data_IF_151052662189
#
_entry.id   IF_151052662189
#
_cell.length_a   1.000
_cell.length_b   1.000
_cell.length_c   1.000
_cell.angle_alpha   90.00
_cell.angle_beta   90.00
_cell.angle_gamma   90.00
#
_symmetry.space_group_name_H-M   'P 1'
#
loop_
_entity.id
_entity.type
_entity.pdbx_description
1 polymer ?
#
# COMPACT_ATOMS: atom_id res chain seq x y z
N UNK A 1 43.89 34.00 -11.75
CA UNK A 1 45.62 34.72 -12.25
C UNK A 1 46.20 34.30 -10.50
N UNK A 2 47.32 33.16 -11.09
CA UNK A 2 48.14 32.02 -9.79
C UNK A 2 47.62 31.17 -9.72
N UNK A 3 47.60 29.72 -10.42
CA UNK A 3 48.93 28.93 -10.80
C UNK A 3 49.46 28.25 -9.71
N UNK A 4 49.37 27.05 -9.15
CA UNK A 4 50.06 26.07 -9.24
C UNK A 4 50.88 25.77 -7.99
N UNK A 5 51.21 24.48 -7.34
CA UNK A 5 51.66 23.04 -8.02
C UNK A 5 51.34 22.00 -7.52
N UNK A 6 51.40 20.89 -8.22
CA UNK A 6 51.43 20.03 -7.94
C UNK A 6 52.59 18.87 -7.16
N UNK A 7 52.80 18.03 -6.30
CA UNK A 7 54.12 17.33 -6.49
C UNK A 7 53.14 15.51 -5.98
N UNK A 8 54.08 15.03 -7.21
CA UNK A 8 53.52 13.30 -7.40
C UNK A 8 54.68 12.95 -6.89
N UNK A 9 55.17 11.97 -6.40
CA UNK A 9 56.22 11.02 -6.04
C UNK A 9 55.66 9.92 -6.72
N UNK A 10 57.52 9.45 -7.79
CA UNK A 10 57.50 8.15 -8.07
C UNK A 10 58.57 7.17 -7.72
N UNK A 11 58.17 5.71 -7.52
CA UNK A 11 59.28 5.13 -7.35
C UNK A 11 58.64 3.90 -7.64
N UNK A 12 59.23 3.69 -9.17
CA UNK A 12 60.19 2.51 -9.85
C UNK A 12 60.53 1.49 -9.29
N UNK A 13 60.41 0.32 -10.26
CA UNK A 13 60.55 -1.46 -9.91
C UNK A 13 60.56 -1.92 -10.86
N UNK A 14 60.63 -2.44 -12.30
CA UNK A 14 61.50 -2.96 -13.15
C UNK A 14 60.70 -4.17 -13.96
N UNK A 15 60.95 -4.28 -14.93
CA UNK A 15 61.19 -5.22 -16.09
C UNK A 15 61.30 -6.86 -15.80
N UNK A 16 60.69 -7.57 -16.31
CA UNK A 16 61.37 -8.93 -16.67
C UNK A 16 60.46 -9.36 -17.70
N UNK A 17 60.73 -9.82 -19.25
CA UNK A 17 60.23 -10.33 -20.10
C UNK A 17 60.83 -11.10 -20.30
N UNK A 18 59.97 -13.18 -20.73
CA UNK A 18 60.22 -13.87 -20.94
C UNK A 18 59.23 -14.75 -21.58
N UNK A 19 59.49 -14.61 -22.97
CA UNK A 19 58.67 -15.64 -23.64
C UNK A 19 59.01 -16.88 -23.71
N UNK A 20 58.28 -18.32 -23.88
CA UNK A 20 58.78 -19.53 -23.74
C UNK A 20 57.84 -20.34 -24.44
N UNK A 21 57.95 -20.79 -25.72
CA UNK A 21 56.83 -22.11 -26.26
C UNK A 21 56.99 -23.70 -25.78
N UNK A 22 56.03 -24.21 -25.47
CA UNK A 22 56.46 -25.73 -25.87
C UNK A 22 54.48 -26.24 -26.48
N UNK A 23 55.54 -26.65 -27.98
CA UNK A 23 54.77 -27.71 -28.77
C UNK A 23 55.31 -29.23 -28.19
N UNK A 24 53.66 -30.12 -28.02
CA UNK A 24 54.19 -31.24 -28.29
C UNK A 24 53.16 -32.45 -28.55
N UNK A 25 52.91 -33.01 -29.15
CA UNK A 25 52.04 -34.02 -29.69
C UNK A 25 52.71 -35.65 -29.00
N UNK A 26 51.78 -36.38 -28.80
CA UNK A 26 51.83 -37.66 -28.34
C UNK A 26 50.56 -39.29 -28.55
N UNK A 27 50.62 -39.73 -30.10
CA UNK A 27 49.87 -40.66 -29.93
C UNK A 27 50.65 -42.19 -29.02
N UNK A 28 49.80 -42.61 -28.93
CA UNK A 28 49.72 -44.40 -29.40
C UNK A 28 48.87 -45.59 -28.30
N UNK A 29 47.50 -45.90 -28.49
CA UNK A 29 47.40 -47.21 -28.38
C UNK A 29 47.63 -47.98 -27.92
N UNK A 30 46.29 -48.35 -27.29
CA UNK A 30 46.31 -50.47 -27.94
C UNK A 30 44.82 -50.82 -27.67
N UNK A 31 44.76 -51.80 -28.41
CA UNK A 31 43.41 -52.29 -28.54
C UNK A 31 43.07 -53.45 -27.44
N UNK A 32 42.32 -54.34 -27.35
CA UNK A 32 41.68 -55.66 -27.15
C UNK A 32 40.43 -55.88 -27.60
N UNK A 33 40.64 -57.31 -28.31
CA UNK A 33 39.81 -57.79 -29.74
C UNK A 33 37.85 -57.97 -29.17
N UNK A 34 37.24 -57.84 -30.41
CA UNK A 34 36.26 -58.42 -31.17
C UNK A 34 35.05 -60.00 -30.51
N UNK A 35 34.10 -59.69 -30.69
CA UNK A 35 33.29 -60.81 -31.57
C UNK A 35 32.24 -60.08 -32.51
N UNK A 36 32.27 -60.30 -34.11
CA UNK A 36 30.92 -60.27 -34.83
C UNK A 36 30.23 -60.99 -34.91
N UNK A 37 28.97 -60.32 -34.83
CA UNK A 37 27.75 -61.04 -35.64
C UNK A 37 27.13 -60.58 -36.50
N UNK A 38 26.25 -60.79 -37.47
CA UNK A 38 25.78 -59.62 -38.92
C UNK A 38 25.19 -58.92 -38.32
N UNK A 39 24.87 -57.70 -39.14
CA UNK A 39 23.32 -57.37 -39.17
C UNK A 39 22.46 -57.46 -39.67
N UNK A 40 20.95 -57.56 -39.14
CA UNK A 40 20.09 -57.93 -39.66
C UNK A 40 19.35 -57.57 -40.70
N UNK A 41 18.80 -57.78 -41.48
CA UNK A 41 18.66 -56.89 -42.78
C UNK A 41 17.19 -56.14 -42.41
N UNK A 42 16.78 -54.89 -42.94
CA UNK A 42 15.40 -54.32 -43.20
C UNK A 42 14.40 -55.12 -43.23
N UNK A 43 13.26 -55.56 -42.42
CA UNK A 43 11.99 -56.05 -43.39
C UNK A 43 11.11 -54.82 -43.20
N UNK A 44 10.70 -54.79 -44.24
CA UNK A 44 9.58 -54.05 -45.20
C UNK A 44 8.28 -53.17 -44.21
N UNK A 45 7.56 -52.32 -44.50
CA UNK A 45 6.82 -50.71 -43.73
C UNK A 45 5.51 -51.38 -43.68
N UNK A 46 4.83 -52.44 -44.46
CA UNK A 46 3.69 -52.98 -44.65
C UNK A 46 3.34 -54.22 -43.96
N UNK A 47 3.45 -54.70 -42.11
CA UNK A 47 2.65 -55.82 -41.72
C UNK A 47 2.21 -54.74 -40.07
N UNK A 48 1.49 -54.67 -39.44
CA UNK A 48 0.69 -54.72 -38.11
C UNK A 48 -0.47 -54.76 -38.01
N UNK A 49 -1.61 -55.07 -38.97
CA UNK A 49 -2.81 -55.14 -38.04
C UNK A 49 -3.11 -55.87 -36.71
N UNK A 50 -4.39 -55.09 -35.67
CA UNK A 50 -4.97 -55.84 -35.05
C UNK A 50 -4.52 -55.52 -33.57
N UNK A 51 -6.12 -54.82 -32.97
CA UNK A 51 -6.13 -54.28 -31.51
C UNK A 51 -5.84 -55.51 -30.49
N UNK A 52 -5.42 -54.27 -29.15
CA UNK A 52 -5.91 -54.95 -27.84
C UNK A 52 -6.04 -53.70 -27.05
N UNK A 53 -6.82 -53.34 -26.26
CA UNK A 53 -7.38 -52.51 -25.59
C UNK A 53 -5.98 -51.76 -24.45
N UNK A 54 -6.26 -50.31 -23.66
CA UNK A 54 -7.74 -49.88 -22.83
C UNK A 54 -7.00 -47.78 -22.93
N UNK A 55 -8.73 -47.25 -23.50
CA UNK A 55 -8.93 -46.29 -22.58
C UNK A 55 -8.78 -46.10 -21.20
N UNK A 56 -8.73 -44.59 -21.34
CA UNK A 56 -9.05 -43.82 -20.38
C UNK A 56 -8.25 -43.51 -18.95
N UNK A 57 -8.20 -41.61 -18.44
CA UNK A 57 -7.21 -41.09 -17.99
C UNK A 57 -7.97 -40.84 -16.98
N UNK A 58 -7.64 -40.66 -15.36
CA UNK A 58 -7.86 -40.08 -14.44
C UNK A 58 -8.80 -38.73 -14.48
N UNK A 59 -9.55 -38.98 -14.10
CA UNK A 59 -10.33 -37.48 -13.56
C UNK A 59 -9.65 -36.16 -12.73
N UNK A 60 -9.63 -35.13 -13.04
CA UNK A 60 -9.75 -34.09 -12.29
C UNK A 60 -10.53 -33.25 -11.92
N UNK A 61 -10.96 -33.80 -10.78
CA UNK A 61 -11.84 -32.90 -9.94
C UNK A 61 -11.29 -31.42 -9.56
N UNK A 62 -11.95 -30.52 -10.24
CA UNK A 62 -11.47 -28.88 -9.30
C UNK A 62 -12.62 -28.98 -8.51
N UNK A 63 -12.31 -28.60 -7.37
CA UNK A 63 -12.92 -28.03 -6.02
C UNK A 63 -13.47 -26.86 -6.62
N UNK A 64 -14.95 -26.57 -6.44
CA UNK A 64 -15.40 -25.51 -6.13
C UNK A 64 -15.16 -24.59 -5.06
N UNK A 65 -14.78 -23.61 -4.42
CA UNK A 65 -14.57 -22.60 -3.62
C UNK A 65 -15.24 -21.25 -3.56
N UNK A 66 -16.74 -21.10 -3.06
CA UNK A 66 -17.26 -20.00 -3.16
C UNK A 66 -16.74 -18.33 -2.58
N UNK A 67 -17.34 -17.84 -3.61
CA UNK A 67 -17.15 -16.19 -2.87
C UNK A 67 -16.46 -15.20 -2.41
N UNK A 68 -16.36 -14.26 -3.67
CA UNK A 68 -16.49 -12.88 -2.99
C UNK A 68 -15.81 -11.72 -4.09
N UNK A 69 -17.19 -10.91 -4.48
CA UNK A 69 -17.03 -9.12 -4.96
C UNK A 69 -16.61 -9.37 -6.32
N UNK A 70 -17.32 -8.76 -6.96
CA UNK A 70 -16.68 -8.35 -8.31
C UNK A 70 -15.88 -6.67 -8.06
N UNK A 71 -14.82 -7.16 -9.21
CA UNK A 71 -14.16 -5.71 -9.42
C UNK A 71 -13.53 -5.96 -10.60
N UNK A 72 -13.91 -4.85 -11.86
CA UNK A 72 -13.96 -5.36 -13.02
C UNK A 72 -12.42 -4.49 -13.15
N UNK A 73 -11.60 -5.11 -13.74
CA UNK A 73 -10.49 -4.61 -14.50
C UNK A 73 -9.67 -4.96 -15.68
N UNK A 74 -9.82 -4.41 -16.58
CA UNK A 74 -9.11 -4.65 -17.87
C UNK A 74 -8.62 -5.97 -18.38
N UNK A 75 -9.00 -7.09 -19.46
CA UNK A 75 -8.47 -7.84 -20.12
C UNK A 75 -7.25 -8.10 -20.60
N UNK A 76 -5.90 -8.00 -19.51
CA UNK A 76 -4.72 -8.45 -20.39
C UNK A 76 -4.83 -9.98 -20.84
N UNK A 77 -5.38 -10.58 -21.73
CA UNK A 77 -5.43 -11.66 -22.58
C UNK A 77 -3.38 -12.42 -22.41
N UNK A 78 -3.59 -13.11 -22.43
CA UNK A 78 -2.69 -13.48 -22.20
C UNK A 78 -2.33 -14.72 -24.01
N UNK A 79 -1.28 -14.14 -24.65
CA UNK A 79 -1.30 -14.76 -26.19
C UNK A 79 -1.44 -16.30 -25.89
N UNK A 80 -1.21 -17.01 -24.86
CA UNK A 80 -1.54 -18.84 -25.37
C UNK A 80 -3.16 -18.90 -24.99
N UNK A 81 -4.09 -17.86 -24.59
CA UNK A 81 -5.64 -17.99 -24.95
C UNK A 81 -5.76 -17.31 -25.74
N UNK A 82 -5.28 -16.57 -26.73
CA UNK A 82 -5.92 -16.06 -28.33
C UNK A 82 -5.68 -17.35 -28.76
N UNK A 83 -4.58 -18.04 -28.82
CA UNK A 83 -4.97 -18.84 -30.03
C UNK A 83 -5.78 -20.09 -29.54
N UNK A 84 -5.93 -20.51 -28.77
CA UNK A 84 -7.43 -21.42 -27.81
C UNK A 84 -8.65 -20.79 -28.26
N UNK A 85 -8.38 -19.47 -28.78
CA UNK A 85 -9.72 -18.97 -29.19
C UNK A 85 -10.18 -19.24 -30.10
N UNK A 86 -9.46 -18.73 -31.39
CA UNK A 86 -8.93 -19.13 -32.82
C UNK A 86 -9.82 -20.82 -33.04
N UNK A 87 -9.74 -21.07 -32.59
CA UNK A 87 -9.56 -22.67 -33.27
C UNK A 87 -10.82 -22.77 -32.67
N UNK A 88 -11.83 -22.29 -32.22
CA UNK A 88 -13.50 -22.42 -31.76
C UNK A 88 -14.28 -21.52 -32.71
N UNK A 89 -13.76 -20.63 -33.24
CA UNK A 89 -14.87 -19.97 -34.36
C UNK A 89 -14.15 -20.20 -35.95
N UNK A 90 -13.75 -21.79 -36.72
CA UNK A 90 -13.67 -21.87 -38.21
C UNK A 90 -14.86 -22.72 -38.27
N UNK A 91 -15.92 -21.95 -38.78
CA UNK A 91 -17.01 -22.29 -39.50
C UNK A 91 -17.62 -21.19 -40.86
N UNK A 92 -17.23 -19.56 -40.65
CA UNK A 92 -17.43 -18.68 -41.71
C UNK A 92 -15.82 -18.17 -42.49
N UNK A 93 -15.85 -18.78 -43.56
CA UNK A 93 -15.43 -17.97 -44.25
C UNK A 93 -14.57 -18.90 -45.46
N UNK A 94 -15.40 -19.77 -45.85
CA UNK A 94 -14.51 -20.16 -47.00
C UNK A 94 -15.65 -19.38 -48.12
N UNK A 95 -14.62 -19.01 -49.45
CA UNK A 95 -15.36 -18.51 -50.22
C UNK A 95 -15.84 -19.64 -51.45
N UNK A 96 -17.18 -19.68 -51.40
CA UNK A 96 -17.74 -20.81 -52.97
C UNK A 96 -16.73 -20.27 -53.96
N UNK A 97 -15.92 -21.20 -54.46
CA UNK A 97 -15.30 -21.13 -55.63
C UNK A 97 -16.41 -21.62 -56.61
N UNK A 98 -17.39 -20.66 -57.42
CA UNK A 98 -17.91 -20.77 -58.57
C UNK A 98 -16.93 -21.90 -59.48
N UNK A 99 -17.28 -22.92 -59.11
CA UNK A 99 -17.29 -24.34 -60.49
C UNK A 99 -18.14 -24.37 -60.95
N UNK A 100 -19.00 -23.61 -61.82
CA UNK A 100 -19.99 -23.94 -63.03
C UNK A 100 -19.71 -25.80 -63.59
N UNK A 101 -19.92 -26.63 -62.67
CA UNK A 101 -19.92 -27.90 -63.29
C UNK A 101 -20.93 -28.24 -63.84
N UNK A 102 -21.30 -28.53 -65.45
CA UNK A 102 -22.06 -28.91 -66.27
C UNK A 102 -22.99 -30.39 -65.71
N UNK A 103 -24.08 -30.38 -65.06
CA UNK A 103 -24.84 -31.19 -64.28
C UNK A 103 -25.69 -31.32 -65.86
N UNK A 104 -25.07 -31.92 -66.53
CA UNK A 104 -26.04 -32.61 -67.69
C UNK A 104 -24.94 -34.11 -68.27
N UNK A 105 -25.81 -34.65 -67.93
CA UNK A 105 -25.82 -36.70 -68.25
C UNK A 105 -24.89 -37.37 -66.72
N UNK A 106 -25.35 -36.62 -66.02
CA UNK A 106 -25.37 -37.87 -64.73
C UNK A 106 -27.23 -38.48 -64.88
N UNK A 107 -27.96 -38.70 -65.64
CA UNK A 107 -29.18 -39.56 -65.43
C UNK A 107 -28.64 -40.69 -66.15
N UNK A 108 -29.14 -41.99 -65.06
CA UNK A 108 -29.68 -43.31 -65.31
C UNK A 108 -28.78 -44.14 -66.45
N UNK A 109 -28.37 -44.90 -65.31
CA UNK A 109 -27.61 -46.00 -65.80
C UNK A 109 -27.56 -47.15 -64.89
N UNK A 110 -28.94 -47.67 -64.00
CA UNK A 110 -28.34 -48.44 -63.23
C UNK A 110 -27.75 -49.53 -63.10
N UNK A 111 -26.51 -49.82 -62.42
CA UNK A 111 -25.76 -51.02 -62.35
C UNK A 111 -26.38 -52.13 -62.75
N UNK A 112 -26.73 -52.85 -64.38
CA UNK A 112 -26.57 -53.51 -64.73
C UNK A 112 -25.09 -54.72 -64.89
N UNK A 113 -24.93 -55.51 -63.97
CA UNK A 113 -24.00 -56.56 -63.90
C UNK A 113 -23.33 -56.51 -65.58
N UNK A 114 -24.27 -55.96 -66.63
CA UNK A 114 -23.41 -56.63 -68.08
C UNK A 114 -23.25 -55.01 -68.65
N UNK A 115 -22.11 -55.30 -69.07
CA UNK A 115 -21.62 -53.79 -70.23
C UNK A 115 -22.18 -53.63 -70.89
N UNK A 116 -22.43 -52.65 -71.45
CA UNK A 116 -23.42 -52.22 -72.37
C UNK A 116 -23.69 -52.54 -73.61
N UNK A 117 -22.04 -53.19 -74.36
CA UNK A 117 -21.99 -53.82 -75.54
C UNK A 117 -22.59 -55.25 -75.63
N UNK A 118 -22.85 -55.79 -74.35
CA UNK A 118 -23.03 -57.32 -73.97
C UNK A 118 -24.77 -57.39 -74.11
N UNK A 119 -25.20 -56.29 -73.79
CA UNK A 119 -26.30 -56.17 -73.47
C UNK A 119 -27.26 -55.87 -74.97
N UNK A 120 -26.59 -55.85 -75.92
CA UNK A 120 -26.96 -55.53 -77.07
C UNK A 120 -26.80 -56.35 -78.26
N UNK A 121 -25.43 -57.15 -77.58
CA UNK A 121 -25.50 -58.51 -78.10
C UNK A 121 -26.30 -59.61 -78.16
N UNK A 122 -26.96 -59.95 -76.43
CA UNK A 122 -27.69 -60.32 -76.34
C UNK A 122 -29.09 -60.18 -76.57
N UNK A 123 -29.48 -59.27 -77.05
CA UNK A 123 -30.83 -58.68 -77.34
C UNK A 123 -31.33 -58.29 -76.28
N UNK A 124 -30.94 -58.41 -74.95
CA UNK A 124 -31.60 -57.40 -73.74
C UNK A 124 -32.12 -55.92 -74.16
N UNK A 125 -31.80 -55.00 -75.15
CA UNK A 125 -32.04 -53.93 -75.09
C UNK A 125 -32.10 -52.89 -76.70
N UNK A 126 -33.41 -52.58 -77.06
CA UNK A 126 -33.44 -51.92 -78.56
C UNK A 126 -32.46 -51.03 -78.49
N UNK A 127 -31.91 -51.07 -79.73
CA UNK A 127 -30.94 -49.80 -80.09
C UNK A 127 -31.95 -48.45 -80.21
N UNK A 128 -30.75 -47.70 -79.48
CA UNK A 128 -31.40 -45.74 -79.38
C UNK A 128 -31.43 -45.32 -81.06
N UNK A 129 -30.76 -45.61 -81.74
CA UNK A 129 -30.21 -44.61 -83.30
C UNK A 129 -31.07 -45.25 -83.97
N UNK A 130 -32.07 -46.28 -84.20
CA UNK A 130 -32.51 -46.56 -85.34
C UNK A 130 -33.88 -45.25 -86.03
N UNK A 131 -32.47 -44.94 -86.85
CA UNK A 131 -33.56 -43.97 -88.29
C UNK A 131 -33.69 -45.15 -89.15
N UNK A 132 -34.90 -45.71 -88.80
CA UNK A 132 -35.75 -46.64 -89.61
C UNK A 132 -35.68 -46.04 -91.42
N UNK A 133 -35.46 -46.95 -92.33
CA UNK A 133 -36.27 -46.97 -93.58
C UNK A 133 -35.79 -48.89 -93.62
N UNK A 134 -37.09 -49.70 -93.65
CA UNK A 134 -37.23 -50.91 -94.09
C UNK A 134 -36.25 -52.21 -94.15
N UNK A 135 -35.91 -52.58 -92.81
CA UNK A 135 -35.48 -54.02 -93.04
C UNK A 135 -35.18 -54.43 -91.28
N UNK A 136 -36.01 -55.20 -90.99
CA UNK A 136 -36.61 -55.71 -89.33
C UNK A 136 -35.19 -55.82 -88.69
N UNK A 137 -35.12 -55.61 -87.32
CA UNK A 137 -34.66 -55.58 -86.34
C UNK A 137 -34.48 -56.91 -85.69
N UNK A 138 -33.17 -57.61 -85.92
CA UNK A 138 -32.50 -58.98 -85.94
C UNK A 138 -31.80 -59.06 -83.80
N UNK A 139 -33.00 -59.29 -82.84
CA UNK A 139 -32.36 -59.51 -82.04
C UNK A 139 -31.21 -60.52 -81.57
N UNK A 140 -29.93 -60.08 -81.05
CA UNK A 140 -28.65 -61.05 -81.34
C UNK A 140 -27.45 -59.75 -82.39
N UNK A 141 -28.10 -59.33 -82.95
CA UNK A 141 -27.10 -58.59 -84.35
C UNK A 141 -26.70 -57.35 -83.67
N UNK A 142 -25.56 -57.25 -83.07
CA UNK A 142 -25.29 -55.69 -82.79
C UNK A 142 -25.73 -54.13 -83.73
N UNK A 143 -26.11 -53.73 -83.42
CA UNK A 143 -26.89 -52.43 -83.84
C UNK A 143 -24.97 -51.31 -83.83
N UNK A 144 -24.44 -51.84 -85.01
CA UNK A 144 -23.36 -50.62 -85.11
C UNK A 144 -24.07 -49.50 -85.48
N UNK A 145 -23.24 -48.52 -84.81
CA UNK A 145 -23.32 -47.27 -85.32
C UNK A 145 -23.52 -46.87 -86.51
N UNK A 146 -24.04 -46.23 -86.77
CA UNK A 146 -23.63 -45.56 -88.35
C UNK A 146 -22.33 -44.89 -88.57
N UNK A 147 -21.44 -45.14 -89.46
CA UNK A 147 -20.10 -44.91 -90.06
C UNK A 147 -19.85 -43.70 -89.45
N UNK A 148 -20.86 -42.70 -90.29
CA UNK A 148 -20.26 -41.51 -89.68
C UNK A 148 -20.32 -40.88 -88.32
N UNK A 149 -21.08 -41.64 -87.57
CA UNK A 149 -21.36 -41.51 -86.09
C UNK A 149 -20.37 -42.08 -85.10
N UNK A 150 -19.66 -43.08 -85.67
CA UNK A 150 -18.19 -43.59 -85.03
C UNK A 150 -16.68 -42.75 -85.52
N UNK A 151 -16.88 -42.21 -86.62
CA UNK A 151 -15.89 -41.38 -86.97
C UNK A 151 -15.82 -39.97 -85.50
N UNK A 152 -17.16 -39.29 -85.68
CA UNK A 152 -17.24 -38.07 -84.56
C UNK A 152 -16.97 -38.91 -83.50
N UNK A 153 -17.57 -40.14 -83.03
CA UNK A 153 -17.04 -40.76 -81.86
C UNK A 153 -15.47 -40.66 -81.40
N UNK A 154 -15.22 -41.05 -82.38
CA UNK A 154 -13.11 -41.32 -82.72
C UNK A 154 -12.82 -39.91 -82.60
N UNK A 155 -13.54 -39.43 -82.81
CA UNK A 155 -12.88 -37.65 -82.87
C UNK A 155 -12.98 -37.41 -81.78
N UNK A 156 -13.92 -37.42 -81.21
CA UNK A 156 -14.42 -36.70 -79.93
C UNK A 156 -13.71 -37.57 -78.55
N UNK A 157 -13.33 -39.13 -78.75
CA UNK A 157 -12.16 -39.94 -78.05
C UNK A 157 -11.03 -39.46 -77.89
N UNK A 158 -10.49 -39.16 -79.13
CA UNK A 158 -9.33 -38.30 -79.46
C UNK A 158 -9.21 -37.21 -78.62
N UNK A 159 -9.88 -35.99 -78.95
CA UNK A 159 -10.07 -34.87 -78.16
C UNK A 159 -9.76 -35.13 -76.70
N UNK A 160 -10.84 -36.12 -75.95
CA UNK A 160 -10.58 -36.25 -75.03
C UNK A 160 -9.55 -36.68 -74.13
N UNK A 161 -8.89 -38.10 -75.18
CA UNK A 161 -7.56 -38.37 -74.33
C UNK A 161 -6.61 -37.26 -74.71
N UNK A 162 -6.01 -36.33 -75.58
CA UNK A 162 -5.45 -35.64 -75.47
C UNK A 162 -5.58 -34.47 -74.67
N UNK A 163 -6.80 -34.07 -74.04
CA UNK A 163 -7.06 -33.31 -72.78
C UNK A 163 -6.80 -33.61 -71.85
N UNK A 164 -7.38 -34.96 -71.54
CA UNK A 164 -6.86 -35.72 -70.16
C UNK A 164 -5.18 -35.81 -69.90
N UNK A 165 -4.40 -36.13 -71.19
CA UNK A 165 -2.86 -36.00 -71.46
C UNK A 165 -2.55 -34.86 -71.02
N UNK A 166 -2.90 -33.18 -71.97
CA UNK A 166 -2.31 -32.40 -71.43
C UNK A 166 -2.61 -32.05 -70.22
N UNK A 167 -3.91 -32.26 -68.96
CA UNK A 167 -4.29 -32.44 -67.81
C UNK A 167 -3.14 -33.05 -67.04
N UNK A 168 -2.84 -33.77 -67.16
CA UNK A 168 -2.13 -34.72 -66.35
C UNK A 168 -0.10 -33.78 -66.60
N UNK A 169 -0.18 -33.28 -67.79
CA UNK A 169 1.38 -32.81 -67.95
C UNK A 169 1.13 -31.57 -67.03
N UNK A 170 -0.07 -31.19 -67.00
CA UNK A 170 -0.34 -29.78 -65.72
C UNK A 170 -0.32 -30.29 -64.43
N UNK A 171 -0.85 -31.29 -64.07
CA UNK A 171 -1.08 -31.70 -62.75
C UNK A 171 0.19 -32.28 -62.04
N UNK A 172 1.31 -32.44 -63.09
CA UNK A 172 2.52 -33.24 -62.79
C UNK A 172 3.49 -32.02 -62.83
N UNK A 173 3.39 -30.70 -63.17
CA UNK A 173 4.48 -30.21 -63.52
C UNK A 173 3.64 -29.49 -61.91
N UNK A 174 2.65 -29.34 -61.41
CA UNK A 174 1.80 -28.15 -60.00
C UNK A 174 2.29 -29.46 -59.21
N UNK A 175 2.54 -30.38 -59.01
CA UNK A 175 2.98 -31.38 -57.97
C UNK A 175 3.95 -31.35 -57.68
N UNK A 176 5.46 -31.00 -58.86
CA UNK A 176 6.62 -30.65 -58.43
C UNK A 176 7.14 -29.21 -57.98
N UNK A 177 5.97 -28.11 -58.35
CA UNK A 177 6.44 -27.21 -57.78
C UNK A 177 5.99 -27.29 -56.19
N UNK A 178 4.95 -27.83 -55.87
CA UNK A 178 4.28 -28.20 -54.37
C UNK A 178 5.43 -28.89 -53.21
N UNK A 179 5.96 -29.71 -54.08
CA UNK A 179 7.09 -30.68 -53.41
C UNK A 179 8.36 -30.11 -53.08
N UNK A 180 8.33 -28.73 -54.16
CA UNK A 180 9.66 -28.21 -53.71
C UNK A 180 9.73 -27.10 -52.70
N UNK A 181 8.50 -26.68 -52.43
CA UNK A 181 8.08 -25.29 -51.64
C UNK A 181 7.71 -26.56 -50.28
N UNK A 182 7.40 -27.91 -50.20
CA UNK A 182 7.32 -28.47 -49.05
C UNK A 182 8.83 -28.82 -48.08
N UNK A 183 9.63 -29.38 -49.40
CA UNK A 183 11.42 -29.34 -49.10
C UNK A 183 11.75 -28.00 -48.79
N UNK A 184 11.35 -26.90 -49.00
CA UNK A 184 11.98 -25.63 -48.45
C UNK A 184 11.51 -25.33 -46.98
N UNK A 185 10.24 -25.90 -46.95
CA UNK A 185 9.31 -25.69 -45.53
C UNK A 185 9.66 -26.57 -44.50
N UNK A 186 10.06 -27.89 -44.94
CA UNK A 186 10.92 -28.78 -43.64
C UNK A 186 11.51 -28.64 -43.82
N UNK A 187 13.15 -28.12 -44.49
CA UNK A 187 14.46 -27.82 -43.91
C UNK A 187 14.24 -26.35 -42.83
N UNK A 188 13.12 -25.19 -42.85
CA UNK A 188 13.22 -24.71 -42.17
C UNK A 188 12.80 -24.68 -40.74
N UNK A 189 11.56 -25.75 -40.42
CA UNK A 189 11.10 -26.57 -39.80
C UNK A 189 12.11 -27.26 -38.78
N UNK A 190 13.34 -27.97 -39.76
CA UNK A 190 14.30 -28.77 -38.99
C UNK A 190 15.05 -27.72 -38.32
N UNK A 191 15.54 -26.34 -39.14
CA UNK A 191 16.40 -25.63 -38.48
C UNK A 191 16.06 -24.76 -36.97
N UNK A 192 14.78 -24.97 -37.26
CA UNK A 192 13.73 -24.07 -35.60
C UNK A 192 13.82 -25.32 -34.19
N UNK A 193 13.75 -26.45 -34.76
CA UNK A 193 13.70 -27.68 -33.92
C UNK A 193 15.20 -28.20 -33.40
N UNK A 194 16.29 -27.63 -34.38
CA UNK A 194 17.75 -27.98 -34.20
C UNK A 194 17.80 -27.48 -32.71
N UNK A 195 17.93 -28.36 -31.66
CA UNK A 195 18.09 -28.40 -29.92
C UNK A 195 19.46 -27.36 -29.66
N UNK A 196 20.52 -27.53 -30.78
CA UNK A 196 21.69 -26.28 -30.69
C UNK A 196 21.57 -24.96 -30.73
N UNK A 197 20.59 -24.52 -31.96
CA UNK A 197 19.99 -23.00 -31.67
C UNK A 197 19.12 -22.22 -30.82
N UNK A 198 18.21 -23.77 -30.18
CA UNK A 198 17.51 -23.23 -28.89
C UNK A 198 18.50 -22.90 -27.53
N UNK A 199 19.65 -23.47 -27.75
CA UNK A 199 20.18 -24.06 -26.41
C UNK A 199 21.45 -22.82 -26.32
N UNK A 200 21.76 -22.36 -27.83
CA UNK A 200 22.84 -20.82 -27.71
C UNK A 200 21.56 -19.74 -27.31
N UNK A 201 20.20 -19.31 -27.39
CA UNK A 201 19.63 -18.66 -27.24
C UNK A 201 19.50 -18.48 -25.65
N UNK A 202 18.76 -20.00 -25.16
CA UNK A 202 18.64 -20.39 -24.26
C UNK A 202 20.06 -20.10 -23.14
N UNK A 203 21.17 -19.99 -23.81
CA UNK A 203 22.44 -19.80 -22.72
C UNK A 203 22.85 -18.67 -22.30
N UNK A 204 22.64 -17.40 -23.16
CA UNK A 204 22.87 -16.41 -23.42
C UNK A 204 21.52 -15.15 -22.39
N UNK A 205 20.30 -16.23 -22.41
CA UNK A 205 19.17 -15.47 -21.33
C UNK A 205 19.76 -15.48 -20.10
N UNK A 206 20.04 -17.14 -19.54
CA UNK A 206 21.04 -17.39 -18.47
C UNK A 206 21.64 -16.39 -18.21
N UNK A 207 22.84 -16.61 -18.75
CA UNK A 207 23.40 -15.10 -18.53
C UNK A 207 23.60 -14.05 -17.90
N UNK A 208 22.67 -13.31 -19.00
CA UNK A 208 22.17 -12.21 -18.47
C UNK A 208 21.20 -12.33 -16.91
N UNK A 209 20.48 -13.18 -16.56
CA UNK A 209 19.77 -13.07 -15.97
C UNK A 209 20.41 -13.37 -14.21
N UNK A 210 21.81 -14.20 -14.44
CA UNK A 210 23.33 -14.36 -13.22
C UNK A 210 23.50 -12.68 -13.28
N UNK A 211 23.67 -11.81 -14.03
CA UNK A 211 24.18 -10.61 -13.73
C UNK A 211 23.17 -10.19 -13.24
N UNK A 212 21.68 -9.70 -13.67
CA UNK A 212 20.67 -9.09 -13.23
C UNK A 212 20.10 -9.62 -11.40
N UNK A 213 20.89 -10.98 -11.17
CA UNK A 213 20.54 -11.88 -10.13
C UNK A 213 21.16 -11.73 -8.86
N UNK A 214 22.13 -10.56 -9.16
CA UNK A 214 22.87 -10.07 -8.37
C UNK A 214 22.52 -8.62 -7.56
N UNK A 215 22.21 -7.97 -8.82
CA UNK A 215 21.86 -6.36 -8.41
C UNK A 215 20.44 -6.86 -7.66
N UNK A 216 19.67 -7.40 -8.30
CA UNK A 216 18.22 -7.90 -7.66
C UNK A 216 18.65 -8.30 -5.92
N UNK A 217 19.56 -9.01 -6.14
CA UNK A 217 19.70 -9.66 -4.99
C UNK A 217 20.80 -8.34 -3.91
N UNK A 218 21.38 -7.33 -4.09
CA UNK A 218 22.14 -6.29 -3.28
C UNK A 218 20.30 -5.33 -3.09
N UNK A 219 19.89 -5.13 -3.80
CA UNK A 219 18.70 -4.40 -3.63
C UNK A 219 18.03 -4.79 -2.42
N UNK A 220 17.37 -6.17 -2.71
CA UNK A 220 16.61 -6.64 -1.90
C UNK A 220 17.21 -6.67 -0.36
N UNK A 221 18.56 -7.05 -0.29
CA UNK A 221 19.32 -6.49 0.87
C UNK A 221 19.32 -5.40 1.03
N UNK A 222 19.48 -3.75 0.42
CA UNK A 222 19.27 -2.89 0.79
C UNK A 222 18.14 -2.60 1.04
N UNK A 223 16.58 -2.73 0.32
CA UNK A 223 15.60 -2.74 1.36
C UNK A 223 15.36 -3.20 2.66
N UNK A 224 15.98 -4.12 3.14
CA UNK A 224 15.58 -5.03 4.08
C UNK A 224 16.24 -3.74 5.01
N UNK A 225 17.39 -3.57 5.13
CA UNK A 225 18.33 -2.94 5.51
C UNK A 225 17.42 -1.33 6.21
N UNK A 226 16.92 -0.59 5.08
CA UNK A 226 16.14 0.60 5.34
C UNK A 226 14.94 0.34 6.10
N UNK A 227 14.10 -0.91 5.80
CA UNK A 227 13.25 -1.16 6.27
C UNK A 227 13.13 -1.55 8.13
N UNK A 228 14.25 -2.18 8.44
CA UNK A 228 15.15 -2.30 9.52
C UNK A 228 15.41 -0.64 10.10
N UNK A 229 15.84 0.37 9.84
CA UNK A 229 16.22 1.19 10.16
C UNK A 229 14.77 2.02 10.18
N UNK A 230 13.79 2.03 9.52
CA UNK A 230 12.56 2.63 9.41
C UNK A 230 11.86 2.62 10.74
N UNK A 231 11.88 1.05 10.71
CA UNK A 231 11.32 0.71 12.10
C UNK A 231 12.03 1.06 13.23
N UNK A 232 13.30 0.72 13.29
CA UNK A 232 14.02 1.87 14.69
C UNK A 232 13.82 3.05 15.13
N UNK A 233 13.77 3.28 13.56
CA UNK A 233 13.13 5.34 13.76
C UNK A 233 11.38 5.66 14.42
N UNK A 234 10.80 5.15 14.11
CA UNK A 234 9.77 4.74 14.60
C UNK A 234 9.40 4.36 15.56
N UNK A 235 10.04 3.57 16.32
CA UNK A 235 10.40 3.08 17.81
C UNK A 235 10.79 3.89 18.86
N UNK A 236 12.08 4.45 18.31
CA UNK A 236 12.62 5.79 19.06
C UNK A 236 11.39 7.56 18.99
N UNK A 237 10.56 7.37 18.00
CA UNK A 237 9.37 8.12 17.84
C UNK A 237 8.62 8.02 18.90
N UNK A 238 8.06 6.92 18.87
CA UNK A 238 6.89 6.61 19.58
C UNK A 238 7.61 6.37 21.15
N UNK A 239 8.98 6.15 21.75
CA UNK A 239 9.49 6.64 22.84
C UNK A 239 9.44 8.13 23.12
N UNK A 240 10.24 8.69 22.23
CA UNK A 240 10.13 10.24 22.52
C UNK A 240 8.72 10.70 23.00
N UNK A 241 7.57 10.50 22.45
CA UNK A 241 6.17 10.80 22.41
C UNK A 241 5.65 10.20 23.82
N UNK A 242 5.96 8.96 24.00
CA UNK A 242 5.57 8.79 25.40
C UNK A 242 6.27 9.29 26.47
N UNK A 243 7.84 9.76 26.23
CA UNK A 243 8.39 10.37 27.37
C UNK A 243 7.91 11.79 27.63
N UNK A 244 7.43 12.05 26.36
CA UNK A 244 7.14 13.76 26.71
C UNK A 244 5.83 13.51 27.22
N UNK A 245 4.42 12.79 26.85
CA UNK A 245 3.69 12.82 27.75
C UNK A 245 3.88 12.44 29.13
N UNK A 246 5.07 11.70 29.56
CA UNK A 246 4.91 11.29 30.93
C UNK A 246 5.66 12.43 31.15
N UNK A 247 6.78 13.29 30.72
CA UNK A 247 7.28 14.81 31.18
C UNK A 247 5.82 15.63 31.61
N UNK A 248 4.82 15.86 30.62
CA UNK A 248 3.61 16.51 30.94
C UNK A 248 3.03 16.47 32.30
N UNK A 249 2.65 15.34 32.10
CA UNK A 249 1.79 14.49 33.52
C UNK A 249 2.62 15.02 34.57
N UNK A 250 3.95 14.69 34.83
CA UNK A 250 4.89 14.83 35.68
C UNK A 250 4.95 16.15 36.40
N UNK A 251 4.97 16.87 34.95
CA UNK A 251 5.20 18.30 35.44
C UNK A 251 3.57 19.33 35.97
N UNK A 252 2.89 18.73 35.41
CA UNK A 252 1.33 18.72 36.00
C UNK A 252 1.16 18.23 37.50
N UNK A 253 1.54 17.51 37.80
CA UNK A 253 1.89 16.43 38.75
C UNK A 253 2.53 17.47 39.97
N UNK A 254 3.31 17.78 40.07
CA UNK A 254 4.68 18.51 40.74
C UNK A 254 3.80 19.96 40.74
N UNK A 255 3.01 20.58 39.84
CA UNK A 255 2.62 21.76 39.79
C UNK A 255 1.13 22.05 40.99
N UNK A 256 0.60 20.60 41.08
CA UNK A 256 -0.77 20.01 42.02
C UNK A 256 -0.10 20.44 42.88
N UNK A 257 0.72 19.47 43.13
CA UNK A 257 1.24 19.21 44.65
C UNK A 257 1.99 20.48 45.16
N UNK A 258 2.49 21.70 44.49
CA UNK A 258 3.24 22.62 44.70
C UNK A 258 1.59 23.32 45.29
N UNK A 259 1.19 23.83 44.44
CA UNK A 259 -0.45 24.39 44.92
C UNK A 259 -1.36 23.82 46.25
N UNK A 260 -1.03 22.54 45.82
CA UNK A 260 -2.42 22.31 47.34
C UNK A 260 -1.36 22.47 48.74
N UNK A 261 0.10 22.18 48.69
CA UNK A 261 1.25 22.97 49.55
C UNK A 261 0.54 24.39 50.30
N UNK A 262 0.74 25.21 49.20
CA UNK A 262 0.64 26.41 49.36
C UNK A 262 -0.57 26.95 49.90
N UNK A 263 -1.88 26.05 49.13
CA UNK A 263 -2.76 26.03 50.25
C UNK A 263 -3.33 25.70 51.47
N UNK A 264 -2.49 25.00 51.50
CA UNK A 264 -2.47 24.23 52.92
C UNK A 264 -2.09 25.48 53.94
N UNK A 265 -0.26 25.90 53.32
CA UNK A 265 0.09 27.06 54.09
C UNK A 265 -0.53 28.26 54.56
N UNK A 266 -1.19 28.74 53.64
CA UNK A 266 -2.77 29.84 53.88
C UNK A 266 -3.59 29.07 54.21
N UNK A 267 -4.24 28.13 54.53
CA UNK A 267 -4.93 27.93 55.12
C UNK A 267 -4.54 28.26 56.94
N UNK A 268 -3.35 27.46 56.77
CA UNK A 268 -2.97 27.74 58.35
C UNK A 268 -2.78 29.15 58.70
N UNK A 269 -2.34 29.57 57.95
CA UNK A 269 -2.03 31.17 58.07
C UNK A 269 -3.19 31.95 58.27
N UNK A 270 -4.96 32.08 57.56
CA UNK A 270 -5.91 32.51 57.81
C UNK A 270 -6.24 31.64 58.99
N UNK A 271 -5.84 30.67 59.58
CA UNK A 271 -6.68 30.21 60.50
C UNK A 271 -5.78 30.97 62.06
N UNK A 272 -4.55 30.67 61.88
CA UNK A 272 -3.55 31.87 62.32
C UNK A 272 -3.97 32.81 62.69
N UNK A 273 -4.33 33.97 61.90
CA UNK A 273 -4.86 35.20 61.56
C UNK A 273 -6.49 35.50 62.49
N UNK A 274 -7.13 34.34 62.13
CA UNK A 274 -8.62 34.24 62.64
C UNK A 274 -8.72 34.50 64.52
N UNK A 275 -7.60 33.53 64.70
CA UNK A 275 -7.24 33.46 66.17
C UNK A 275 -6.59 34.46 67.12
N UNK A 276 -5.20 35.51 66.15
CA UNK A 276 -5.08 36.54 66.67
C UNK A 276 -6.19 38.05 66.58
N UNK A 277 -7.02 37.73 65.58
CA UNK A 277 -7.88 38.70 65.70
C UNK A 277 -8.99 38.46 66.30
N UNK A 278 -9.42 37.62 67.28
CA UNK A 278 -10.23 36.88 68.23
C UNK A 278 -9.90 37.25 69.55
N UNK A 279 -8.45 37.10 69.96
CA UNK A 279 -7.50 37.57 70.97
C UNK A 279 -7.68 38.99 71.13
N UNK A 280 -6.78 39.42 69.94
CA UNK A 280 -7.32 41.26 69.78
C UNK A 280 -8.18 41.68 70.25
N UNK A 281 -9.43 41.38 69.66
CA UNK A 281 -10.92 42.02 69.54
C UNK A 281 -11.56 41.82 71.12
N UNK A 282 -11.28 40.53 71.52
CA UNK A 282 -11.35 39.87 73.40
C UNK A 282 -10.62 41.07 74.17
N UNK A 283 -9.08 41.32 74.20
CA UNK A 283 -8.51 42.14 74.79
C UNK A 283 -8.71 43.47 75.01
N UNK A 284 -9.16 43.92 73.85
CA UNK A 284 -9.71 45.74 73.66
C UNK A 284 -10.77 45.65 74.43
N UNK A 285 -11.91 44.82 74.11
CA UNK A 285 -13.32 44.63 74.75
C UNK A 285 -12.81 44.97 76.66
N UNK A 286 -12.23 43.85 76.75
CA UNK A 286 -11.54 43.68 78.48
C UNK A 286 -10.92 45.43 78.83
N UNK A 287 -10.23 45.55 78.06
CA UNK A 287 -9.77 47.31 78.11
C UNK A 287 -10.66 48.60 78.32
N UNK A 288 -11.55 48.05 76.97
CA UNK A 288 -12.87 48.72 77.25
C UNK A 288 -13.74 49.02 78.32
N UNK A 289 -14.22 47.68 78.67
CA UNK A 289 -14.80 47.32 80.16
C UNK A 289 -14.12 48.33 81.45
N UNK A 290 -12.61 48.25 81.73
CA UNK A 290 -12.13 48.47 82.26
C UNK A 290 -11.82 50.01 82.61
N UNK A 291 -11.48 50.51 81.46
CA UNK A 291 -11.78 52.33 81.38
C UNK A 291 -13.09 52.72 81.86
N UNK A 292 -14.30 51.79 81.10
CA UNK A 292 -15.50 52.36 81.27
C UNK A 292 -15.68 52.19 83.01
N UNK A 293 -15.40 51.16 83.69
CA UNK A 293 -15.51 50.88 85.40
C UNK A 293 -14.93 52.31 86.14
N UNK A 294 -13.25 52.55 85.06
CA UNK A 294 -12.32 53.82 85.76
C UNK A 294 -13.11 54.73 85.64
N UNK A 295 -13.62 55.36 84.77
CA UNK A 295 -15.32 56.67 84.15
C UNK A 295 -15.40 56.64 85.10
N UNK A 296 -16.73 55.47 85.30
CA UNK A 296 -17.39 55.95 86.45
C UNK A 296 -17.38 55.81 88.22
N UNK A 297 -16.54 55.33 88.31
CA UNK A 297 -15.69 55.18 89.82
C UNK A 297 -15.36 56.93 90.11
N UNK A 298 -14.77 57.56 88.47
CA UNK A 298 -13.89 59.08 89.12
C UNK A 298 -15.12 59.93 88.60
N UNK A 299 -16.27 59.50 88.39
CA UNK A 299 -17.33 60.34 88.43
C UNK A 299 -18.10 60.41 89.33
N UNK A 300 -18.18 59.08 90.15
CA UNK A 300 -18.61 58.84 91.40
C UNK A 300 -18.23 60.22 92.61
N UNK A 301 -16.60 59.33 92.71
CA UNK A 301 -15.37 60.38 93.05
C UNK A 301 -15.41 62.00 93.25
N UNK A 302 -15.90 62.33 91.55
CA UNK A 302 -16.08 63.84 91.29
C UNK A 302 -17.09 64.21 92.11
N UNK A 303 -18.32 63.62 91.67
CA UNK A 303 -19.91 63.81 92.81
C UNK A 303 -19.43 64.27 94.26
N UNK A 304 -19.07 63.00 95.53
CA UNK A 304 -18.50 62.51 96.04
C UNK A 304 -17.88 64.43 96.88
N UNK A 305 -16.57 64.43 96.40
CA UNK A 305 -15.77 65.95 96.16
C UNK A 305 -16.56 66.86 95.99
N UNK A 306 -18.06 66.91 94.92
CA UNK A 306 -18.86 68.06 94.95
C UNK A 306 -19.53 68.33 95.96
N UNK A 307 -20.07 67.34 96.38
CA UNK A 307 -20.85 67.49 97.66
C UNK A 307 -20.12 68.10 99.08
N UNK A 308 -18.95 67.30 99.21
CA UNK A 308 -17.87 67.27 100.38
C UNK A 308 -17.55 68.97 100.55
N UNK A 309 -17.10 69.60 99.04
CA UNK A 309 -17.09 70.92 98.84
C UNK A 309 -17.92 71.88 98.77
N UNK A 310 -19.50 71.30 99.19
CA UNK A 310 -20.59 71.97 98.78
C UNK A 310 -20.43 71.92 100.30
N UNK A 311 -20.85 71.02 101.18
CA UNK A 311 -20.78 70.79 102.43
C UNK A 311 -19.90 71.70 103.66
N UNK A 312 -18.37 71.72 102.74
CA UNK A 312 -17.88 72.58 103.42
C UNK A 312 -18.16 74.61 103.36
N UNK A 313 -18.71 74.45 102.41
CA UNK A 313 -18.94 75.92 101.93
C UNK A 313 -19.95 75.95 102.90
N UNK A 314 -21.09 75.11 102.93
CA UNK A 314 -22.32 75.21 103.86
C UNK A 314 -21.55 75.45 105.32
N UNK A 315 -20.79 74.61 105.94
CA UNK A 315 -20.23 75.02 107.00
C UNK A 315 -19.20 76.25 107.14
N UNK A 316 -18.74 76.79 106.15
CA UNK A 316 -18.20 77.66 106.07
C UNK A 316 -18.96 78.84 106.49
N UNK A 317 -19.95 79.38 105.75
CA UNK A 317 -21.03 79.74 105.36
C UNK A 317 -21.92 79.74 107.08
N UNK A 318 -21.58 78.63 107.72
CA UNK A 318 -22.68 79.07 109.21
C UNK A 318 -21.52 79.20 109.70
N UNK A 319 -20.30 79.06 110.15
CA UNK A 319 -19.42 79.34 111.01
C UNK A 319 -19.14 81.37 110.86
N UNK A 320 -19.31 81.26 109.59
CA UNK A 320 -19.19 83.06 109.35
C UNK A 320 -21.25 83.57 109.60
N UNK A 321 -21.78 83.13 109.79
CA UNK A 321 -22.93 83.61 109.72
C UNK A 321 -23.06 83.43 111.76
N UNK A 322 -22.94 82.70 112.16
CA UNK A 322 -22.64 82.66 113.48
C UNK A 322 -21.54 83.39 114.45
N UNK A 323 -20.45 83.64 113.91
CA UNK A 323 -19.45 84.63 113.74
C UNK A 323 -20.18 86.25 113.56
N UNK A 324 -20.95 86.57 114.98
CA UNK A 324 -21.18 87.93 114.51
C UNK A 324 -20.14 88.55 114.32
N UNK A 325 -19.84 90.32 113.28
CA UNK A 325 -19.05 90.45 113.25
C UNK A 325 -19.42 91.97 114.35
N UNK A 326 -19.06 91.42 115.32
CA UNK A 326 -19.30 92.73 116.36
C UNK A 326 -18.38 91.96 117.82
N UNK A 327 -18.11 93.50 118.11
CA UNK A 327 -17.01 93.84 119.29
C UNK A 327 -15.41 93.23 119.38
N UNK A 328 -14.22 94.11 118.44
CA UNK A 328 -14.23 95.15 118.72
C UNK A 328 -12.86 95.76 117.81
N UNK A 329 -13.37 96.35 116.97
CA UNK A 329 -12.46 96.69 116.03
C UNK A 329 -13.11 98.19 116.63
N UNK A 330 -12.44 98.93 117.48
CA UNK A 330 -12.44 100.42 117.94
C UNK A 330 -12.39 101.17 117.08
N UNK A 331 -13.15 102.00 116.92
CA UNK A 331 -13.40 102.97 115.67
C UNK A 331 -12.44 104.55 115.69
N UNK A 332 -11.59 104.25 115.58
CA UNK A 332 -10.58 105.48 115.54
C UNK A 332 -10.55 106.50 114.46
N UNK A 333 -11.90 106.11 113.76
CA UNK A 333 -11.91 107.36 112.85
C UNK A 333 -13.38 108.82 112.99
N UNK A 334 -14.05 108.31 114.23
CA UNK A 334 -14.60 109.22 115.23
C UNK A 334 -14.27 109.96 115.67
N UNK A 335 -12.46 110.13 115.98
CA UNK A 335 -11.99 110.86 117.00
C UNK A 335 -11.44 111.86 116.57
N UNK A 336 -11.63 112.80 117.07
CA UNK A 336 -11.11 114.22 116.78
C UNK A 336 -9.89 114.40 116.78
N UNK A 337 -8.86 115.09 115.74
CA UNK A 337 -7.70 115.25 115.86
C UNK A 337 -6.94 115.58 117.09
N UNK A 338 -7.24 116.67 117.58
CA UNK A 338 -7.24 116.68 119.23
C UNK A 338 -6.86 115.67 119.93
N UNK A 339 -8.45 114.66 119.82
CA UNK A 339 -8.52 113.13 120.80
C UNK A 339 -7.51 112.45 120.54
N UNK A 340 -7.01 112.35 118.90
CA UNK A 340 -5.90 111.43 118.96
C UNK A 340 -4.45 111.71 119.62
N UNK A 341 -4.32 113.27 118.92
CA UNK A 341 -2.87 113.54 119.41
C UNK A 341 -2.92 113.64 120.92
N UNK A 342 -3.78 113.68 121.94
CA UNK A 342 -3.74 113.86 123.39
C UNK A 342 -3.48 112.56 123.73
N UNK A 343 -3.87 111.48 122.64
CA UNK A 343 -3.83 109.81 123.18
C UNK A 343 -2.49 108.85 122.46
N UNK A 344 -1.91 109.96 121.27
CA UNK A 344 -0.72 109.14 120.62
C UNK A 344 0.66 110.07 122.10
N UNK A 345 -0.09 111.38 122.58
CA UNK A 345 1.09 112.08 123.56
C UNK A 345 1.22 111.21 124.72
N UNK A 346 -0.56 110.87 125.22
CA UNK A 346 -0.06 109.83 126.75
C UNK A 346 0.66 108.40 126.62
N UNK A 347 0.84 108.32 124.89
CA UNK A 347 1.15 106.97 124.56
C UNK A 347 2.77 107.26 124.55
N UNK A 348 2.99 108.26 123.81
CA UNK A 348 4.81 108.57 123.99
C UNK A 348 5.03 108.57 125.31
N UNK A 349 4.52 109.46 126.53
CA UNK A 349 4.71 109.55 128.00
C UNK A 349 5.01 108.52 128.67
N UNK A 350 4.19 107.75 128.01
CA UNK A 350 4.38 106.00 128.78
C UNK A 350 5.54 105.42 128.16
N UNK A 351 6.27 105.75 127.08
CA UNK A 351 7.24 105.31 126.06
C UNK A 351 8.65 105.44 126.20
N UNK A 352 8.84 106.43 126.95
CA UNK A 352 10.06 107.62 127.61
C UNK A 352 10.15 107.25 129.24
#
# INVERSE_FOLDING_TARGET
>A
VANVIIDVSVSQGDDSLSVITCESDAEMKLKKKILHKPPKSPKSPYSSSTQLYPKKAALWRSLQGTGSARLEGAAVKNPRQMWLGSMKQGTTMSHPLKSEADISHMRTNISSSTPEYLKEALGMKKPKHSRSSSNGYIPGTPDYKEKEDMYDEIIELKKTIQAQKNEGDLMKTKLRRLEEENNRKNKQIEQLLDPFRGSELARALSEKKTDNGWVVSGLKQKILKLEEQCKEKDDTINKFQADMKNTDLEEMRISLETCCEEIHRLQLLLAKSETMRKKYGRDTQKRLKALNAAVLKLSRNIKELQNENRRLKEDLDHVLSDSSPSAKRKNYSEWSKQRLLRRISELEKVSN
#
